data_IF_399379718981
#
_entry.id   IF_399379718981
#
_cell.length_a   1.000
_cell.length_b   1.000
_cell.length_c   1.000
_cell.angle_alpha   90.00
_cell.angle_beta   90.00
_cell.angle_gamma   90.00
#
_symmetry.space_group_name_H-M   'P 1'
#
loop_
_entity.id
_entity.type
_entity.pdbx_description
1 polymer ?
#
# COMPACT_ATOMS: atom_id res chain seq x y z
N UNK A 1 -11.78 -17.40 1.69
CA UNK A 1 -10.67 -16.69 2.18
C UNK A 1 -10.09 -16.20 0.93
N UNK A 2 -9.43 -14.81 0.56
CA UNK A 2 -9.17 -14.66 -0.55
C UNK A 2 -7.86 -14.89 -0.81
N UNK A 3 -7.09 -14.94 0.92
CA UNK A 3 -5.80 -14.21 0.92
C UNK A 3 -5.20 -13.21 0.51
N UNK A 4 -6.29 -12.33 0.22
CA UNK A 4 -5.47 -11.27 -0.85
C UNK A 4 -5.31 -10.18 0.50
N UNK A 5 -4.34 -9.59 0.15
CA UNK A 5 -3.58 -8.56 1.24
C UNK A 5 -3.29 -7.05 0.05
N UNK A 6 -3.31 -6.20 0.88
CA UNK A 6 -2.71 -4.72 0.58
C UNK A 6 -2.26 -4.25 1.09
N UNK A 7 -0.66 -3.81 0.49
CA UNK A 7 0.27 -2.84 0.85
C UNK A 7 0.45 -1.75 0.74
N UNK A 8 0.53 -0.88 2.06
CA UNK A 8 0.43 0.49 2.18
C UNK A 8 1.78 1.26 1.42
N UNK A 9 2.04 2.07 0.94
CA UNK A 9 2.49 3.19 0.27
C UNK A 9 4.38 2.80 0.67
N UNK A 10 4.52 2.69 2.24
CA UNK A 10 5.63 2.96 3.22
C UNK A 10 6.55 1.36 2.86
N UNK A 11 5.79 0.48 2.67
CA UNK A 11 6.13 -1.04 2.36
C UNK A 11 7.20 -0.75 0.77
N UNK A 12 6.75 -0.14 -0.20
CA UNK A 12 7.62 0.10 -1.27
C UNK A 12 8.67 1.05 -1.02
N UNK A 13 8.36 2.18 -0.15
CA UNK A 13 9.25 3.22 0.34
C UNK A 13 10.61 2.39 0.85
N UNK A 14 9.86 1.41 2.03
CA UNK A 14 11.61 1.07 2.68
C UNK A 14 11.87 0.18 2.08
N UNK A 15 11.59 -0.61 0.99
CA UNK A 15 12.49 -1.59 0.03
C UNK A 15 13.69 -0.39 -0.61
N UNK A 16 13.49 0.67 -0.71
CA UNK A 16 14.90 1.52 -1.14
C UNK A 16 15.66 1.74 -0.09
N UNK A 17 15.21 1.76 1.35
CA UNK A 17 16.08 2.29 2.59
C UNK A 17 17.04 1.93 2.95
N UNK A 18 17.99 2.26 2.45
CA UNK A 18 19.54 1.54 2.43
C UNK A 18 20.11 2.12 4.09
N UNK A 19 19.51 2.94 4.71
CA UNK A 19 19.31 3.23 5.99
C UNK A 19 18.64 2.46 7.36
N UNK A 20 17.81 1.74 6.73
CA UNK A 20 17.19 0.96 7.30
C UNK A 20 16.96 -1.11 6.94
N UNK A 21 18.23 -1.66 7.13
CA UNK A 21 18.56 -2.78 6.18
C UNK A 21 17.47 -3.71 5.92
N UNK A 22 17.01 -3.81 7.75
CA UNK A 22 15.76 -4.91 8.28
C UNK A 22 14.78 -4.51 7.75
N UNK A 23 13.99 -3.55 7.90
CA UNK A 23 12.90 -3.06 7.02
C UNK A 23 12.67 -3.25 5.52
N UNK A 24 13.64 -2.68 5.14
CA UNK A 24 14.20 -3.15 3.49
C UNK A 24 13.62 -4.53 2.93
N UNK A 25 14.40 -5.46 3.99
CA UNK A 25 14.75 -6.83 3.64
C UNK A 25 13.46 -7.39 3.59
N UNK A 26 12.67 -7.09 4.59
CA UNK A 26 11.54 -7.25 5.31
C UNK A 26 9.99 -6.58 3.87
N UNK A 27 10.45 -5.54 3.83
CA UNK A 27 9.82 -4.99 2.70
C UNK A 27 9.56 -5.61 0.90
N UNK A 28 10.85 -5.81 0.81
CA UNK A 28 11.40 -6.85 -0.21
C UNK A 28 10.66 -7.79 -0.80
N UNK A 29 10.50 -8.70 0.89
CA UNK A 29 10.11 -10.32 0.90
C UNK A 29 8.50 -10.03 0.25
N UNK A 30 7.82 -9.33 0.93
CA UNK A 30 6.83 -8.72 0.97
C UNK A 30 5.76 -8.62 -0.71
N UNK A 31 7.04 -7.95 -0.97
CA UNK A 31 6.50 -6.68 -2.19
C UNK A 31 7.06 -7.97 -3.32
N UNK A 32 8.10 -9.10 -3.25
CA UNK A 32 8.54 -10.24 -4.36
C UNK A 32 7.42 -11.09 -4.12
N UNK A 33 6.59 -11.44 -2.82
CA UNK A 33 5.63 -12.13 -2.70
C UNK A 33 4.53 -12.22 -3.13
N UNK A 34 3.75 -10.22 -3.90
CA UNK A 34 2.62 -9.65 -3.99
C UNK A 34 2.35 -10.35 -5.40
N UNK A 35 4.07 -9.68 -6.32
CA UNK A 35 3.99 -9.83 -7.35
C UNK A 35 4.34 -11.55 -7.77
N UNK A 36 4.53 -12.41 -7.39
CA UNK A 36 4.76 -13.79 -7.43
C UNK A 36 3.64 -14.31 -7.83
N UNK A 37 2.53 -14.01 -6.60
CA UNK A 37 1.20 -14.85 -6.16
C UNK A 37 0.05 -14.12 -6.67
N UNK A 38 0.08 -13.08 -7.16
CA UNK A 38 -0.93 -12.26 -7.24
C UNK A 38 -1.58 -12.15 -6.19
N UNK A 39 -1.64 -11.99 -5.23
CA UNK A 39 -2.37 -12.03 -4.07
C UNK A 39 -2.07 -10.48 -2.87
N UNK A 40 -1.15 -9.94 -3.70
CA UNK A 40 -0.70 -8.12 -3.24
C UNK A 40 -1.43 -7.56 -4.09
N UNK A 41 -2.14 -6.45 -3.48
CA UNK A 41 -2.52 -5.10 -3.90
C UNK A 41 -2.27 -4.16 -4.07
N UNK A 42 -2.45 -3.05 -4.57
CA UNK A 42 -2.63 -1.54 -4.24
C UNK A 42 -3.86 -0.83 -5.02
N UNK A 43 -3.64 0.48 -4.57
CA UNK A 43 -4.73 1.39 -5.59
C UNK A 43 -3.74 2.76 -5.93
N UNK A 44 -4.17 3.40 -6.52
CA UNK A 44 -3.90 4.31 -7.44
C UNK A 44 -3.07 5.15 -6.50
N UNK A 45 -3.60 5.74 -5.53
CA UNK A 45 -3.49 6.47 -4.60
C UNK A 45 -2.27 5.87 -3.91
N UNK A 46 -1.68 4.79 -3.76
CA UNK A 46 -0.24 4.21 -3.29
C UNK A 46 0.09 4.59 -4.37
N UNK A 47 -0.27 4.23 -5.69
CA UNK A 47 1.11 4.47 -6.91
C UNK A 47 1.79 6.06 -6.84
N UNK A 48 0.76 6.79 -7.00
CA UNK A 48 0.69 8.34 -6.47
C UNK A 48 1.58 8.71 -5.10
N UNK A 49 1.28 7.81 -4.26
CA UNK A 49 2.34 8.77 -2.90
C UNK A 49 3.43 7.97 -3.12
N UNK A 50 3.82 6.89 -3.35
CA UNK A 50 5.55 6.34 -3.62
C UNK A 50 5.89 7.43 -4.67
N UNK A 51 5.70 7.62 -5.69
CA UNK A 51 6.22 8.53 -6.50
C UNK A 51 6.81 9.91 -6.26
N UNK A 52 6.08 10.35 -5.61
CA UNK A 52 5.78 11.61 -4.56
C UNK A 52 6.75 11.43 -3.47
N UNK A 53 7.28 10.69 -3.26
CA UNK A 53 8.67 10.11 -2.55
C UNK A 53 9.93 10.04 -3.17
N UNK A 54 9.26 8.75 -3.99
CA UNK A 54 10.88 8.33 -5.06
C UNK A 54 11.44 8.66 -5.87
N UNK A 55 10.35 10.34 -6.37
CA UNK A 55 11.25 11.24 -7.32
C UNK A 55 11.97 12.22 -6.38
N UNK A 56 11.78 12.19 -5.67
CA UNK A 56 12.37 13.71 -4.90
C UNK A 56 13.15 13.24 -3.78
N UNK A 57 12.59 12.18 -3.08
CA UNK A 57 12.94 12.17 -1.03
C UNK A 57 13.73 11.18 -0.93
N UNK A 58 14.11 9.98 -1.92
CA UNK A 58 15.02 9.14 -1.56
C UNK A 58 16.41 9.64 -1.70
N UNK A 59 17.26 8.92 -0.94
CA UNK A 59 18.81 9.61 -1.10
C UNK A 59 19.22 9.40 -2.28
N UNK A 60 18.71 8.39 -3.67
CA UNK A 60 19.16 8.61 -4.86
C UNK A 60 17.57 8.47 -5.17
N UNK A 61 16.97 9.48 -5.72
CA UNK A 61 15.79 9.77 -6.86
C UNK A 61 15.68 8.98 -7.92
N UNK A 62 14.67 8.17 -7.99
CA UNK A 62 14.49 7.72 -8.99
C UNK A 62 14.62 8.34 -10.52
N UNK A 63 14.90 8.23 -11.64
CA UNK A 63 15.25 9.06 -12.84
C UNK A 63 13.65 8.54 -13.53
N UNK A 64 12.99 9.13 -14.46
CA UNK A 64 12.11 8.95 -15.18
C UNK A 64 12.00 7.65 -15.79
N UNK A 65 13.14 6.91 -16.15
CA UNK A 65 13.47 5.36 -16.89
C UNK A 65 13.19 4.66 -15.76
N UNK A 66 14.25 5.05 -14.73
CA UNK A 66 13.90 4.38 -13.28
C UNK A 66 12.45 3.81 -13.14
N UNK A 67 11.70 4.92 -13.11
CA UNK A 67 10.54 5.40 -12.53
C UNK A 67 9.09 4.49 -13.22
N UNK A 68 9.80 4.41 -14.46
CA UNK A 68 8.75 3.69 -15.39
C UNK A 68 8.70 2.13 -15.49
N UNK A 69 10.06 1.71 -15.25
CA UNK A 69 10.44 0.11 -15.09
C UNK A 69 9.90 0.14 -14.12
N UNK A 70 9.46 0.83 -12.62
CA UNK A 70 9.09 0.42 -11.54
C UNK A 70 7.38 0.29 -11.56
N UNK A 71 7.55 1.06 -12.33
CA UNK A 71 5.93 1.48 -12.48
C UNK A 71 5.14 -0.30 -13.46
N UNK A 72 6.04 -0.38 -14.54
CA UNK A 72 5.57 -1.59 -15.46
C UNK A 72 5.71 -2.67 -14.27
N UNK A 73 6.79 -3.00 -14.22
CA UNK A 73 7.33 -4.52 -13.65
C UNK A 73 6.96 -4.65 -11.82
N UNK A 74 6.48 -3.43 -10.92
CA UNK A 74 6.01 -3.85 -10.05
C UNK A 74 4.38 -3.43 -9.19
N UNK A 75 4.06 -2.03 -9.98
CA UNK A 75 3.54 -1.53 -9.54
C UNK A 75 1.93 -1.64 -10.06
N UNK A 76 2.22 -1.94 -11.19
CA UNK A 76 1.10 -2.04 -12.24
C UNK A 76 0.49 -3.48 -11.92
N UNK A 77 1.17 -4.43 -11.76
CA UNK A 77 0.65 -5.78 -11.58
C UNK A 77 0.07 -6.23 -10.20
N UNK A 78 0.22 -4.93 -9.35
CA UNK A 78 -0.41 -5.29 -8.07
C UNK A 78 -1.43 -3.99 -8.18
N UNK A 79 -1.72 -3.06 -9.32
CA UNK A 79 -2.55 -1.83 -8.96
C UNK A 79 -4.05 -2.29 -9.83
N UNK A 80 -5.02 -2.61 -8.93
CA UNK A 80 -6.52 -3.07 -8.63
C UNK A 80 -7.71 -1.83 -8.59
N UNK A 81 -7.00 -1.18 -8.07
CA UNK A 81 -8.17 -0.10 -7.35
C UNK A 81 -8.01 1.28 -7.86
N UNK A 82 -8.73 2.05 -8.61
CA UNK A 82 -8.54 3.15 -9.11
C UNK A 82 -9.61 3.83 -8.25
N UNK A 83 -9.27 5.64 -9.17
CA UNK A 83 -9.87 6.41 -8.43
C UNK A 83 -11.44 6.18 -8.74
N UNK A 84 -12.61 6.75 -7.72
CA UNK A 84 -13.86 6.37 -8.05
C UNK A 84 -14.80 7.16 -7.37
N UNK A 85 -16.17 7.55 -7.39
CA UNK A 85 -17.16 7.79 -6.50
C UNK A 85 -17.42 7.06 -5.81
N UNK A 86 -17.31 5.73 -5.86
CA UNK A 86 -17.35 4.38 -5.34
C UNK A 86 -16.57 4.54 -3.92
N UNK A 87 -15.81 4.27 -4.04
CA UNK A 87 -14.21 4.93 -3.07
C UNK A 87 -14.35 5.95 -2.18
N UNK A 88 -14.74 6.69 -2.83
CA UNK A 88 -14.87 7.93 -1.87
C UNK A 88 -16.12 7.88 -0.86
N UNK A 89 -17.26 7.46 -1.56
CA UNK A 89 -18.32 7.02 -0.27
C UNK A 89 -17.65 5.93 0.30
N UNK A 90 -17.10 5.53 0.02
CA UNK A 90 -16.73 4.39 1.27
C UNK A 90 -15.73 4.66 2.03
N UNK A 91 -14.79 5.32 1.85
CA UNK A 91 -13.97 5.70 2.33
C UNK A 91 -14.47 7.06 3.41
N UNK A 92 -15.64 8.08 3.15
CA UNK A 92 -16.23 8.31 3.50
C UNK A 92 -17.06 8.21 5.20
N UNK A 93 -17.73 6.94 4.79
CA UNK A 93 -18.18 6.13 5.88
C UNK A 93 -16.94 5.57 7.02
N UNK A 94 -15.72 5.10 6.02
CA UNK A 94 -15.12 4.47 7.38
C UNK A 94 -14.54 5.62 8.09
N UNK A 95 -13.93 6.74 7.34
CA UNK A 95 -13.67 8.39 7.85
C UNK A 95 -14.91 8.63 9.16
N UNK A 96 -16.19 8.64 8.73
CA UNK A 96 -17.07 8.95 9.97
C UNK A 96 -17.16 7.58 11.10
N UNK A 97 -17.07 6.64 10.69
CA UNK A 97 -17.48 5.69 11.54
C UNK A 97 -15.83 5.40 12.80
N UNK A 98 -14.79 5.65 12.04
CA UNK A 98 -13.93 4.83 12.80
C UNK A 98 -12.91 6.66 13.07
N UNK A 99 -13.80 7.73 12.93
CA UNK A 99 -12.90 8.82 13.15
C UNK A 99 -11.15 9.14 12.84
N UNK A 100 -10.98 8.44 11.42
CA UNK A 100 -9.56 8.85 10.91
C UNK A 100 -9.49 9.64 10.14
N UNK A 101 -8.52 9.97 9.33
CA UNK A 101 -7.87 11.22 8.73
C UNK A 101 -8.43 10.60 7.27
N UNK A 102 -8.48 11.18 6.19
CA UNK A 102 -9.26 11.56 5.08
C UNK A 102 -8.39 10.23 4.22
N UNK A 103 -6.97 10.78 4.12
CA UNK A 103 -6.21 9.29 3.63
C UNK A 103 -5.45 8.41 3.49
N UNK A 104 -5.95 7.95 5.40
CA UNK A 104 -5.85 7.18 5.78
C UNK A 104 -7.30 6.07 5.66
N UNK A 105 -8.50 6.89 5.37
CA UNK A 105 -9.72 6.39 5.38
C UNK A 105 -9.51 5.91 3.66
N UNK A 106 -9.50 6.50 2.85
CA UNK A 106 -9.12 5.95 1.43
C UNK A 106 -8.36 4.60 1.44
N UNK A 107 -7.24 4.81 2.14
CA UNK A 107 -6.31 3.31 2.01
C UNK A 107 -7.14 2.05 2.60
N UNK A 108 -7.74 2.43 3.45
CA UNK A 108 -8.70 1.51 4.00
C UNK A 108 -9.43 1.10 2.98
N UNK A 109 -10.32 2.04 2.73
CA UNK A 109 -11.30 1.56 1.03
C UNK A 109 -11.25 1.20 0.30
N UNK A 110 -9.66 1.39 -0.33
CA UNK A 110 -9.13 0.99 -1.39
C UNK A 110 -8.74 -0.90 -0.96
N UNK A 111 -8.31 -0.74 0.39
CA UNK A 111 -8.54 -2.15 0.66
C UNK A 111 -9.82 -3.33 0.65
N UNK A 112 -10.49 -2.85 1.35
CA UNK A 112 -11.87 -3.07 1.50
C UNK A 112 -12.36 -3.58 0.07
N UNK A 113 -12.22 -2.24 -0.73
CA UNK A 113 -12.81 -2.65 -2.92
C UNK A 113 -12.07 -3.86 -3.09
N UNK A 114 -10.58 -3.93 -2.80
CA UNK A 114 -10.19 -5.05 -3.31
C UNK A 114 -10.33 -6.35 -2.35
N UNK A 115 -11.03 -6.16 -1.78
CA UNK A 115 -11.80 -7.64 -0.76
C UNK A 115 -10.43 -8.46 -0.45
N UNK A 116 -9.62 -7.67 0.39
CA UNK A 116 -7.85 -7.78 0.78
C UNK A 116 -8.70 -8.18 2.74
N UNK A 117 -8.39 -9.07 3.05
CA UNK A 117 -7.97 -9.55 4.47
C UNK A 117 -7.51 -8.84 5.15
N UNK A 118 -5.90 -8.43 5.05
CA UNK A 118 -5.35 -7.76 5.56
C UNK A 118 -4.50 -6.91 4.98
N UNK A 119 -4.36 -5.17 5.49
CA UNK A 119 -3.52 -4.14 5.09
C UNK A 119 -2.66 -4.71 6.07
N UNK A 120 -1.41 -4.65 4.99
CA UNK A 120 0.47 -4.22 5.62
C UNK A 120 0.35 -2.96 5.35
N UNK A 121 0.70 -2.04 6.98
CA UNK A 121 0.65 -0.88 7.19
C UNK A 121 1.20 -0.78 8.65
N UNK A 122 2.18 -0.18 8.51
CA UNK A 122 2.98 0.70 10.13
C UNK A 122 2.06 1.93 10.56
N UNK A 123 0.94 2.21 9.63
CA UNK A 123 0.90 3.87 10.35
C UNK A 123 -0.66 3.43 10.67
N UNK A 124 -1.05 2.53 11.30
CA UNK A 124 -2.37 2.28 11.84
C UNK A 124 -2.12 1.10 12.86
N UNK A 125 -2.84 0.99 14.12
CA UNK A 125 -2.75 -0.16 15.17
C UNK A 125 -2.50 -1.53 14.57
N UNK A 126 -1.58 -2.39 15.12
CA UNK A 126 -1.38 -3.86 14.64
C UNK A 126 -2.55 -4.27 14.82
N UNK A 127 -2.76 -5.23 14.50
CA UNK A 127 -4.35 -5.93 15.05
C UNK A 127 -5.68 -5.27 15.08
N UNK A 128 -5.62 -4.23 14.58
CA UNK A 128 -6.64 -3.34 14.45
C UNK A 128 -7.93 -3.80 13.21
N UNK A 129 -8.61 -4.02 13.46
CA UNK A 129 -9.79 -4.04 12.23
C UNK A 129 -10.85 -3.02 11.87
N UNK A 130 -10.87 -3.10 10.50
CA UNK A 130 -11.80 -1.68 9.98
C UNK A 130 -12.66 -2.72 9.15
N UNK A 131 -14.02 -3.03 10.06
CA UNK A 131 -14.90 -3.95 8.87
C UNK A 131 -14.19 -5.45 8.59
N UNK A 132 -13.81 -6.08 7.54
CA UNK A 132 -13.22 -7.27 7.23
C UNK A 132 -11.93 -6.91 6.81
N UNK A 133 -11.38 -6.02 6.96
CA UNK A 133 -9.62 -5.68 6.68
C UNK A 133 -8.78 -5.86 8.28
N UNK A 134 -8.03 -6.44 8.53
CA UNK A 134 -7.19 -6.85 9.53
C UNK A 134 -5.96 -6.00 9.11
N UNK A 135 -5.49 -5.02 10.28
CA UNK A 135 -3.98 -4.34 9.98
C UNK A 135 -3.63 -5.01 10.56
N UNK A 136 -1.95 -5.51 9.68
CA UNK A 136 -0.67 -5.78 10.14
C UNK A 136 0.55 -5.42 10.36
N UNK A 137 1.75 -4.89 11.19
CA UNK A 137 2.71 -3.90 10.73
C UNK A 137 3.49 -5.08 10.68
N UNK A 138 4.08 -5.33 9.44
CA UNK A 138 5.14 -6.16 9.07
C UNK A 138 6.13 -6.16 9.56
N UNK A 139 7.00 -5.09 10.12
CA UNK A 139 7.97 -4.77 10.64
C UNK A 139 8.13 -5.24 12.52
N UNK A 140 7.05 -5.76 12.80
CA UNK A 140 7.19 -6.20 14.54
C UNK A 140 7.96 -7.39 14.45
#
# INVERSE_FOLDING_TARGET
MSGKYFLDTNIFVYSFDADAPAKAERATELITDAVTTRKGMVSYQVVQEFFNVALRRFRNPLNADEAQQYLSAVLRPLLVVHSSEALVREALQISARYQIPWYDALIIGGAIQAQCEILYSEDFQHGQRFDTVKIQNPFL
#
